data_IF_877644288157
#
_entry.id   IF_877644288157
#
_cell.length_a   1.000
_cell.length_b   1.000
_cell.length_c   1.000
_cell.angle_alpha   90.00
_cell.angle_beta   90.00
_cell.angle_gamma   90.00
#
_symmetry.space_group_name_H-M   'P 1'
#
loop_
_entity.id
_entity.type
_entity.pdbx_description
1 polymer ?
#
# COMPACT_ATOMS: atom_id res chain seq x y z
N UNK A 1 -14.61 38.17 11.00
CA UNK A 1 -14.03 36.76 10.42
C UNK A 1 -13.09 36.04 9.73
N UNK A 2 -12.30 36.08 10.33
CA UNK A 2 -11.39 35.74 10.60
C UNK A 2 -10.50 34.90 9.07
N UNK A 3 -9.61 34.73 7.85
CA UNK A 3 -8.69 34.53 6.99
C UNK A 3 -7.42 33.91 7.75
N UNK A 4 -7.70 32.54 7.85
CA UNK A 4 -6.85 31.78 8.38
C UNK A 4 -5.88 30.68 7.22
N UNK A 5 -5.79 31.56 6.31
CA UNK A 5 -4.92 31.50 4.99
C UNK A 5 -3.87 30.95 5.41
N UNK A 6 -3.20 30.45 6.11
CA UNK A 6 -1.79 29.67 6.21
C UNK A 6 -0.90 29.65 4.67
N UNK A 7 -1.53 29.87 3.84
CA UNK A 7 -1.24 29.57 2.23
C UNK A 7 -0.14 30.20 1.75
N UNK A 8 0.70 29.18 1.36
CA UNK A 8 2.14 30.14 0.42
C UNK A 8 1.19 30.40 -0.53
N UNK A 9 1.72 31.94 -0.81
CA UNK A 9 1.97 32.16 -2.01
C UNK A 9 1.98 31.79 -3.55
N UNK A 10 1.40 31.31 -3.99
CA UNK A 10 1.78 30.30 -5.06
C UNK A 10 1.19 29.16 -5.52
N UNK A 11 0.60 28.46 -4.47
CA UNK A 11 -0.61 27.12 -4.52
C UNK A 11 -1.42 27.63 -5.02
N UNK A 12 -2.27 26.47 -5.57
CA UNK A 12 -3.92 26.41 -6.14
C UNK A 12 -4.51 26.33 -4.53
N UNK A 13 -5.51 26.63 -4.62
CA UNK A 13 -6.74 26.63 -3.13
C UNK A 13 -6.76 24.84 -3.17
N UNK A 14 -7.09 24.59 -4.30
CA UNK A 14 -7.53 22.78 -4.30
C UNK A 14 -6.00 21.91 -4.29
N UNK A 15 -4.81 22.38 -4.10
CA UNK A 15 -3.80 22.05 -3.68
C UNK A 15 -3.45 22.13 -2.48
N UNK A 16 -3.85 22.79 -1.73
CA UNK A 16 -3.62 23.26 -0.24
C UNK A 16 -4.65 22.13 0.74
N UNK A 17 -5.54 22.25 0.36
CA UNK A 17 -6.81 21.14 0.73
C UNK A 17 -6.48 19.65 0.27
N UNK A 18 -5.83 19.85 -0.73
CA UNK A 18 -5.30 18.37 -0.49
C UNK A 18 -4.14 17.70 0.23
N UNK A 19 -3.60 18.48 0.68
CA UNK A 19 -2.00 18.18 1.30
C UNK A 19 -2.50 18.25 2.67
N UNK A 20 -3.52 19.39 3.23
CA UNK A 20 -4.36 18.84 4.87
C UNK A 20 -4.72 17.91 3.96
N UNK A 21 -5.75 17.54 3.69
CA UNK A 21 -6.33 16.30 3.83
C UNK A 21 -5.44 15.14 3.89
N UNK A 22 -4.24 14.64 2.84
CA UNK A 22 -4.15 13.75 3.54
C UNK A 22 -2.56 13.71 4.28
N UNK A 23 -2.15 15.17 5.22
CA UNK A 23 -1.46 15.40 6.14
C UNK A 23 -2.70 14.79 7.38
N UNK A 24 -3.66 14.69 7.73
CA UNK A 24 -4.89 14.53 8.34
C UNK A 24 -5.21 13.13 8.20
N UNK A 25 -5.05 12.15 7.13
CA UNK A 25 -5.25 10.82 7.04
C UNK A 25 -3.68 10.24 7.39
N UNK A 26 -2.42 10.51 7.39
CA UNK A 26 -1.36 10.33 7.69
C UNK A 26 -1.48 9.87 9.27
N UNK A 27 -1.91 11.33 10.34
CA UNK A 27 -2.10 11.29 11.33
C UNK A 27 -3.14 10.56 11.67
N UNK A 28 -4.17 10.32 10.97
CA UNK A 28 -5.81 9.52 11.37
C UNK A 28 -4.91 7.91 11.07
N UNK A 29 -4.11 7.52 10.51
CA UNK A 29 -3.08 6.33 10.22
C UNK A 29 -1.91 6.13 11.76
N UNK A 30 -1.65 7.07 12.07
CA UNK A 30 -0.61 6.89 13.21
C UNK A 30 -1.14 6.73 14.80
N UNK A 31 -2.04 7.81 15.01
CA UNK A 31 -3.26 7.74 16.26
C UNK A 31 -3.87 6.70 16.36
N UNK A 32 -4.03 5.61 15.13
CA UNK A 32 -5.09 4.25 15.15
C UNK A 32 -5.98 4.60 15.92
N UNK A 33 -7.16 5.62 15.08
CA UNK A 33 -8.41 5.51 16.14
C UNK A 33 -9.01 4.54 15.49
N UNK A 34 -8.87 4.07 14.18
CA UNK A 34 -9.82 3.03 13.64
C UNK A 34 -8.40 1.58 12.56
N UNK A 35 -8.56 0.28 12.25
CA UNK A 35 -7.94 -0.39 11.27
C UNK A 35 -7.52 0.58 10.10
N UNK A 36 -6.23 0.37 9.51
CA UNK A 36 -5.62 1.40 8.61
C UNK A 36 -6.44 1.92 7.68
N UNK A 37 -7.54 -0.05 7.06
CA UNK A 37 -8.01 0.21 6.09
C UNK A 37 -9.22 1.23 5.92
N UNK A 38 -9.53 1.11 7.10
CA UNK A 38 -10.83 2.19 7.56
C UNK A 38 -10.83 3.47 7.38
N UNK A 39 -9.22 3.56 7.68
CA UNK A 39 -8.58 5.24 8.19
C UNK A 39 -8.71 5.80 6.70
N UNK A 40 -8.30 5.00 5.80
CA UNK A 40 -7.88 5.32 4.32
C UNK A 40 -9.08 5.34 3.40
N UNK A 41 -9.98 4.66 3.66
CA UNK A 41 -11.28 4.66 3.21
C UNK A 41 -12.54 5.91 3.16
N UNK A 42 -11.90 6.23 5.15
CA UNK A 42 -12.65 7.68 5.70
C UNK A 42 -12.15 8.84 4.90
N UNK A 43 -10.72 8.57 4.92
CA UNK A 43 -9.89 9.92 3.98
C UNK A 43 -10.38 9.99 2.68
N UNK A 44 -10.28 9.46 1.80
CA UNK A 44 -11.07 8.90 0.36
C UNK A 44 -12.51 9.69 0.38
N UNK A 45 -13.21 8.99 1.41
CA UNK A 45 -14.45 9.70 1.44
C UNK A 45 -14.64 11.16 1.36
N UNK A 46 -14.08 11.97 2.60
CA UNK A 46 -13.63 13.18 2.86
C UNK A 46 -13.23 13.79 1.42
N UNK A 47 -12.42 13.51 1.41
CA UNK A 47 -11.91 13.70 -0.44
C UNK A 47 -12.78 13.99 -1.52
N UNK A 48 -13.83 13.26 -1.52
CA UNK A 48 -15.39 13.39 -2.31
C UNK A 48 -16.17 13.95 -1.56
N UNK A 49 -16.13 14.40 -0.88
CA UNK A 49 -16.96 15.33 0.19
C UNK A 49 -16.29 16.76 -0.03
N UNK A 50 -15.05 17.00 -0.23
CA UNK A 50 -15.00 18.31 -0.44
C UNK A 50 -14.90 18.83 -2.12
N UNK A 51 -15.22 17.83 -2.60
CA UNK A 51 -15.49 17.87 -4.30
C UNK A 51 -13.65 18.01 -4.70
N UNK A 52 -12.70 17.73 -4.33
CA UNK A 52 -11.71 17.65 -4.92
C UNK A 52 -11.45 16.28 -5.78
N UNK A 53 -11.95 15.32 -5.98
CA UNK A 53 -11.55 14.33 -6.32
C UNK A 53 -12.95 13.33 -6.99
N UNK A 54 -13.52 13.24 -8.25
CA UNK A 54 -14.37 12.96 -8.44
C UNK A 54 -14.69 11.43 -8.18
N UNK A 55 -16.58 10.62 -8.09
CA UNK A 55 -16.38 9.39 -7.61
C UNK A 55 -15.90 8.50 -9.19
N UNK A 56 -16.56 8.93 -10.83
CA UNK A 56 -15.82 8.39 -11.75
C UNK A 56 -14.84 9.46 -12.62
N UNK A 57 -14.35 9.10 -13.55
CA UNK A 57 -13.35 9.56 -13.98
C UNK A 57 -14.51 10.13 -14.95
N UNK A 58 -13.67 11.81 -14.76
CA UNK A 58 -13.74 12.86 -15.75
C UNK A 58 -13.28 12.69 -16.99
N UNK A 59 -14.13 12.09 -18.08
CA UNK A 59 -13.39 11.57 -19.75
C UNK A 59 -14.28 13.28 -20.18
N UNK A 60 -13.07 13.79 -20.79
CA UNK A 60 -13.56 14.80 -22.08
C UNK A 60 -14.24 14.48 -23.04
N UNK A 61 -14.69 15.25 -24.34
CA UNK A 61 -15.29 14.48 -25.13
C UNK A 61 -14.55 14.07 -26.31
N UNK A 62 -13.35 14.14 -25.82
CA UNK A 62 -11.91 13.19 -26.79
C UNK A 62 -11.73 11.72 -25.88
N UNK A 63 -12.52 11.58 -24.79
CA UNK A 63 -11.78 10.32 -24.57
C UNK A 63 -10.85 10.12 -23.35
N UNK A 64 -10.19 11.32 -23.29
CA UNK A 64 -8.91 12.00 -21.76
C UNK A 64 -9.40 11.91 -20.92
N UNK A 65 -8.91 11.17 -20.39
CA UNK A 65 -9.06 11.58 -18.41
C UNK A 65 -8.30 12.64 -18.57
N UNK A 66 -9.36 13.61 -17.41
CA UNK A 66 -8.47 15.29 -17.46
C UNK A 66 -8.93 15.29 -15.60
N UNK A 67 -10.00 14.13 -15.23
CA UNK A 67 -9.18 13.97 -13.76
C UNK A 67 -10.21 12.39 -12.86
N UNK A 68 -9.41 12.20 -12.72
CA UNK A 68 -8.66 10.96 -12.30
C UNK A 68 -9.51 10.40 -10.90
N UNK A 69 -10.78 9.22 -11.46
CA UNK A 69 -11.82 9.31 -10.19
C UNK A 69 -11.16 8.35 -8.96
N UNK A 70 -11.72 8.33 -7.98
CA UNK A 70 -11.74 7.22 -6.27
C UNK A 70 -11.25 6.12 -7.03
N UNK A 71 -12.57 5.48 -8.20
CA UNK A 71 -12.54 4.40 -8.33
C UNK A 71 -11.36 3.85 -9.02
N UNK A 72 -10.66 4.66 -9.91
CA UNK A 72 -9.54 3.55 -10.43
C UNK A 72 -8.64 3.83 -9.92
N UNK A 73 -8.08 4.09 -8.74
CA UNK A 73 -7.55 3.77 -7.65
C UNK A 73 -7.55 2.50 -7.24
N UNK A 74 -8.70 1.79 -7.41
CA UNK A 74 -9.10 0.95 -6.95
C UNK A 74 -8.22 -0.23 -8.06
N UNK A 75 -8.03 0.13 -9.59
CA UNK A 75 -7.26 -0.95 -10.04
C UNK A 75 -5.84 -1.38 -10.25
N UNK A 76 -5.61 -0.55 -9.13
CA UNK A 76 -3.97 -0.17 -9.57
C UNK A 76 -2.99 -1.65 -9.26
N UNK A 77 -2.35 -2.17 -10.07
CA UNK A 77 -1.57 -3.24 -10.37
C UNK A 77 -0.55 -3.67 -9.14
N UNK A 78 0.08 -2.92 -8.27
CA UNK A 78 0.51 -3.47 -7.31
C UNK A 78 -0.20 -3.31 -6.15
N UNK A 79 -1.53 -3.06 -5.78
CA UNK A 79 -2.50 -3.33 -4.81
C UNK A 79 -3.38 -4.56 -5.25
N UNK A 80 -2.94 -4.76 -6.76
CA UNK A 80 -3.80 -6.24 -7.25
C UNK A 80 -2.50 -7.56 -6.67
N UNK A 81 -1.29 -7.22 -7.14
CA UNK A 81 -0.40 -8.04 -7.30
C UNK A 81 -0.29 -8.16 -5.76
N UNK A 82 -0.09 -7.50 -5.06
CA UNK A 82 -0.03 -7.80 -3.06
C UNK A 82 -1.58 -8.37 -2.79
N UNK A 83 -2.49 -8.59 -3.33
CA UNK A 83 -3.65 -9.01 -2.56
C UNK A 83 -3.41 -10.84 -3.51
N UNK A 84 -2.96 -10.74 -4.36
CA UNK A 84 -2.67 -12.27 -5.18
C UNK A 84 -1.54 -13.23 -4.40
N UNK A 85 -1.05 -12.23 -3.93
CA UNK A 85 0.21 -13.11 -3.24
C UNK A 85 -0.07 -13.52 -1.56
N UNK A 86 -0.53 -12.38 -1.47
CA UNK A 86 -2.02 -13.03 0.15
C UNK A 86 -2.36 -14.23 -0.08
N UNK A 87 -3.30 -14.31 -1.14
CA UNK A 87 -4.16 -15.33 -1.43
C UNK A 87 -3.39 -16.79 -1.34
N UNK A 88 -2.44 -16.28 -2.57
CA UNK A 88 -1.05 -17.54 -2.67
C UNK A 88 -0.55 -18.01 -1.49
N UNK A 89 0.10 -17.29 -0.78
CA UNK A 89 0.74 -17.25 0.84
C UNK A 89 -0.21 -17.94 1.50
N UNK A 90 -1.61 -17.70 1.82
CA UNK A 90 -2.46 -18.59 2.98
C UNK A 90 -3.08 -19.89 2.00
N UNK A 91 -2.79 -19.90 0.61
CA UNK A 91 -2.49 -21.07 -0.38
C UNK A 91 -1.99 -22.30 0.33
N UNK A 92 -0.24 -21.96 0.43
CA UNK A 92 0.84 -22.38 0.28
C UNK A 92 0.69 -22.69 1.84
N UNK A 93 0.13 -21.80 2.90
CA UNK A 93 0.06 -22.57 4.26
C UNK A 93 -1.04 -22.95 4.94
N UNK A 94 -1.97 -23.02 4.27
CA UNK A 94 -3.15 -24.57 4.10
C UNK A 94 -2.82 -25.29 3.93
N UNK A 95 -2.23 -25.28 2.41
CA UNK A 95 -1.92 -26.89 2.15
C UNK A 95 -0.77 -27.70 3.04
N UNK A 96 0.36 -27.12 3.76
CA UNK A 96 1.58 -27.28 4.61
C UNK A 96 2.10 -27.09 4.10
N UNK A 97 2.59 -27.10 2.87
CA UNK A 97 3.82 -26.84 2.04
C UNK A 97 4.86 -25.76 2.83
N UNK A 98 4.46 -24.54 3.46
CA UNK A 98 4.78 -23.93 4.02
C UNK A 98 5.62 -24.49 5.07
N UNK A 99 5.19 -25.28 5.84
CA UNK A 99 5.43 -25.93 6.48
C UNK A 99 6.79 -26.86 6.56
N UNK A 100 6.53 -28.06 5.57
CA UNK A 100 7.43 -28.79 4.91
C UNK A 100 8.73 -28.18 4.68
N UNK A 101 8.43 -26.94 4.06
CA UNK A 101 9.97 -25.89 3.76
C UNK A 101 10.53 -25.95 4.93
N UNK A 102 9.71 -25.25 5.74
CA UNK A 102 10.35 -24.16 6.64
C UNK A 102 11.20 -25.69 7.69
N UNK A 103 10.33 -26.92 7.84
CA UNK A 103 11.18 -27.88 8.54
C UNK A 103 12.27 -28.43 7.79
N UNK A 104 12.66 -28.37 6.88
CA UNK A 104 13.70 -28.67 5.71
C UNK A 104 15.20 -27.64 6.01
N UNK A 105 14.54 -26.23 6.51
CA UNK A 105 15.60 -25.27 6.23
C UNK A 105 15.66 -24.77 7.76
N UNK A 106 14.70 -25.55 8.80
CA UNK A 106 15.62 -25.43 10.29
C UNK A 106 16.36 -26.63 10.32
N UNK A 107 16.28 -27.82 9.73
CA UNK A 107 16.61 -28.77 9.85
C UNK A 107 18.05 -28.46 9.30
N UNK A 108 18.45 -28.02 8.16
CA UNK A 108 19.88 -27.40 7.36
C UNK A 108 20.56 -26.01 8.21
N UNK A 109 19.83 -25.08 8.36
CA UNK A 109 19.80 -23.92 9.00
C UNK A 109 20.70 -23.41 10.42
N UNK A 110 19.19 -23.94 11.02
CA UNK A 110 18.80 -23.25 12.26
C UNK A 110 19.47 -23.87 13.93
N UNK A 111 20.61 -24.53 13.81
CA UNK A 111 21.59 -24.57 14.69
C UNK A 111 22.31 -23.52 15.66
N UNK A 112 22.23 -22.09 14.72
CA UNK A 112 22.35 -20.92 15.23
C UNK A 112 21.88 -19.65 14.55
N UNK A 113 21.00 -18.93 15.95
CA UNK A 113 20.27 -17.61 15.28
C UNK A 113 21.01 -17.19 14.06
N UNK A 114 22.30 -17.02 13.87
CA UNK A 114 23.13 -15.96 13.22
C UNK A 114 23.32 -16.72 11.51
N UNK A 115 22.81 -17.76 11.54
CA UNK A 115 22.53 -18.85 10.20
C UNK A 115 21.28 -18.78 9.73
N UNK A 116 19.97 -17.88 10.50
CA UNK A 116 18.86 -17.80 10.08
C UNK A 116 19.06 -16.47 9.66
N UNK A 117 19.53 -15.69 9.85
CA UNK A 117 19.78 -14.21 9.20
C UNK A 117 20.33 -14.41 8.26
N UNK A 118 21.60 -14.71 8.13
CA UNK A 118 22.16 -14.94 6.82
C UNK A 118 21.57 -15.90 5.85
N UNK A 119 20.63 -16.34 6.07
CA UNK A 119 19.44 -17.46 4.82
C UNK A 119 18.52 -16.38 4.59
N UNK A 120 18.10 -15.25 5.32
CA UNK A 120 16.82 -14.61 5.19
C UNK A 120 17.58 -13.83 3.91
N UNK A 121 18.81 -12.90 4.49
CA UNK A 121 19.78 -12.43 3.73
C UNK A 121 20.30 -12.25 2.29
N UNK A 122 20.29 -14.07 2.02
CA UNK A 122 20.49 -14.93 1.07
C UNK A 122 19.21 -15.04 0.53
N UNK A 123 17.92 -15.19 0.71
CA UNK A 123 17.23 -15.15 0.31
C UNK A 123 16.31 -13.90 -0.59
N UNK A 124 16.72 -12.95 0.14
CA UNK A 124 16.63 -11.64 -0.14
C UNK A 124 17.80 -10.72 -1.20
N UNK A 125 18.95 -11.89 -1.46
CA UNK A 125 19.64 -11.33 -2.27
C UNK A 125 18.76 -12.37 -3.98
N UNK A 126 18.50 -13.31 -3.64
CA UNK A 126 18.43 -14.24 -5.09
C UNK A 126 16.43 -13.40 -5.48
N UNK A 127 16.32 -13.28 -4.46
CA UNK A 127 14.66 -12.51 -4.92
C UNK A 127 14.29 -11.75 -5.03
N UNK A 128 15.70 -10.63 -4.58
CA UNK A 128 15.78 -9.49 -5.40
C UNK A 128 16.12 -9.27 -6.57
N UNK A 129 17.16 -9.88 -7.40
CA UNK A 129 17.53 -10.83 -8.87
C UNK A 129 16.24 -10.91 -9.65
N UNK A 130 15.37 -12.15 -8.88
CA UNK A 130 13.98 -12.50 -9.78
C UNK A 130 13.29 -11.29 -9.97
N UNK A 131 12.53 -10.70 -8.95
CA UNK A 131 11.60 -10.00 -8.67
C UNK A 131 11.80 -8.54 -8.59
N UNK A 132 11.85 -7.89 -9.92
CA UNK A 132 12.23 -6.13 -9.59
C UNK A 132 10.57 -5.52 -9.11
N UNK A 133 10.20 -6.15 -8.42
CA UNK A 133 9.07 -5.16 -7.24
C UNK A 133 9.52 -5.38 -6.25
N UNK A 134 9.83 -4.32 -5.40
CA UNK A 134 9.86 -4.48 -3.92
C UNK A 134 8.85 -4.79 -2.88
N UNK A 135 7.53 -4.01 -3.52
CA UNK A 135 6.10 -4.70 -2.81
C UNK A 135 5.87 -6.03 -3.00
N UNK A 136 6.24 -6.73 -3.82
CA UNK A 136 5.97 -8.00 -3.56
C UNK A 136 7.13 -8.61 -3.30
N UNK A 137 8.31 -8.19 -2.86
CA UNK A 137 9.53 -8.82 -1.88
C UNK A 137 8.68 -8.87 -0.61
N UNK A 138 8.00 -7.40 -0.42
CA UNK A 138 7.71 -7.32 1.23
C UNK A 138 6.56 -7.77 1.39
N UNK A 139 5.91 -8.08 0.78
CA UNK A 139 4.79 -8.91 1.14
C UNK A 139 4.56 -10.43 1.54
N UNK A 140 5.96 -11.17 1.06
CA UNK A 140 5.87 -12.70 1.12
C UNK A 140 6.50 -12.48 2.54
N UNK A 141 7.12 -11.35 3.33
CA UNK A 141 7.89 -11.07 4.57
C UNK A 141 7.05 -10.95 5.68
N UNK A 142 5.87 -10.07 5.18
CA UNK A 142 5.38 -9.65 6.22
C UNK A 142 3.77 -10.79 6.70
N UNK A 143 3.82 -11.37 5.60
CA UNK A 143 2.20 -12.48 5.47
C UNK A 143 2.75 -13.47 6.20
#
# INVERSE_FOLDING_TARGET
MADHSVRPSGLTPQAWEMFAIFVATIVGCITKPLPIGSTTLLGMVVTVLVGIAPVKDGVNSKGVVVQTGILSSFGNSAARLIAMAFIMAHGISKTGLGNRVAYLMIKRFCKKSIGIGYAITGLELIMGALIPSNSARTGVLLG
#
